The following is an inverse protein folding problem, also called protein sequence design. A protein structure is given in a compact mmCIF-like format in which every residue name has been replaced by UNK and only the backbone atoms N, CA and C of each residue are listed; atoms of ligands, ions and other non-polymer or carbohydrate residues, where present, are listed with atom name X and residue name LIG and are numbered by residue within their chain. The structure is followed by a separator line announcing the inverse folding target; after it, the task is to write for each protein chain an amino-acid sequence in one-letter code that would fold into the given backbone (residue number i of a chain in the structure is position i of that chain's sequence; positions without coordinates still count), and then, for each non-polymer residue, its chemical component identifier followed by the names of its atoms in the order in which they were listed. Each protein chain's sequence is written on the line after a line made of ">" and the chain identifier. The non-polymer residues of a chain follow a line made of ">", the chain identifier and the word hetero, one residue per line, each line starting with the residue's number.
data_IF_913083300462
#
_entry.id   IF_913083300462
#
_cell.length_a   1.000
_cell.length_b   1.000
_cell.length_c   1.000
_cell.angle_alpha   90.00
_cell.angle_beta   90.00
_cell.angle_gamma   90.00
#
_symmetry.space_group_name_H-M   'P 1'
#
loop_
_entity.id
_entity.type
_entity.pdbx_description
1 polymer ?
#
# COMPACT_ATOMS: atom_id res chain seq x y z
N UNK A 1 -13.25 -9.44 2.07
CA UNK A 1 -12.27 -9.94 1.12
C UNK A 1 -10.93 -9.34 2.87
N UNK A 2 -10.37 -10.18 2.62
CA UNK A 2 -9.63 -10.16 3.72
C UNK A 2 -8.28 -8.54 3.59
N UNK A 3 -8.13 -8.57 4.64
CA UNK A 3 -7.24 -7.01 5.03
C UNK A 3 -5.98 -7.49 5.01
N UNK A 4 -5.23 -6.43 3.87
CA UNK A 4 -3.95 -6.12 3.65
C UNK A 4 -3.12 -6.18 4.96
N UNK A 5 -2.05 -6.95 5.58
CA UNK A 5 -1.08 -7.13 6.83
C UNK A 5 0.35 -5.86 7.05
N UNK A 6 -0.53 -4.68 7.78
CA UNK A 6 0.92 -3.97 7.77
C UNK A 6 1.89 -4.38 8.93
N UNK A 7 3.20 -4.25 8.76
CA UNK A 7 4.22 -4.49 9.61
C UNK A 7 5.20 -3.38 9.80
N UNK A 8 4.85 -2.28 10.68
CA UNK A 8 5.75 -1.17 10.94
C UNK A 8 7.10 -1.52 11.35
N UNK A 9 8.08 -1.00 10.46
CA UNK A 9 9.53 -1.53 10.79
C UNK A 9 10.09 -0.52 11.12
N UNK A 10 10.20 0.77 11.00
CA UNK A 10 10.69 2.00 11.28
C UNK A 10 9.44 3.05 11.75
N UNK A 11 9.43 3.65 13.24
CA UNK A 11 8.45 5.05 13.28
C UNK A 11 9.55 5.27 14.02
N UNK A 12 9.99 6.88 13.79
CA UNK A 12 10.57 7.79 14.41
C UNK A 12 10.23 9.10 14.11
N UNK A 13 11.32 10.16 14.38
CA UNK A 13 11.06 11.69 14.69
C UNK A 13 11.40 11.86 12.96
N UNK A 14 11.32 11.46 12.27
CA UNK A 14 12.01 11.69 10.76
C UNK A 14 10.78 11.10 9.65
N UNK A 15 10.84 9.71 9.88
CA UNK A 15 9.91 8.88 8.77
C UNK A 15 9.39 7.63 9.82
N UNK A 16 8.00 7.17 8.75
CA UNK A 16 7.29 5.73 9.33
C UNK A 16 7.72 4.88 8.22
N UNK A 17 8.25 3.85 8.25
CA UNK A 17 7.99 2.72 7.21
C UNK A 17 7.47 1.13 7.30
N UNK A 18 6.32 1.45 6.89
CA UNK A 18 5.90 0.09 6.53
C UNK A 18 5.96 -0.79 5.14
N UNK A 19 6.17 -1.74 5.76
CA UNK A 19 5.98 -2.99 5.06
C UNK A 19 4.41 -3.42 4.91
N UNK A 20 3.64 -3.68 3.80
CA UNK A 20 2.54 -3.92 3.41
C UNK A 20 2.51 -5.23 2.95
N UNK A 21 1.79 -6.14 3.00
CA UNK A 21 2.05 -7.65 2.87
C UNK A 21 0.22 -7.65 2.05
N UNK A 22 -0.12 -8.36 0.87
CA UNK A 22 -0.97 -8.36 0.56
C UNK A 22 -1.65 -9.96 0.33
N UNK A 23 -2.47 -10.79 0.98
CA UNK A 23 -2.92 -11.98 0.26
C UNK A 23 -3.35 -11.49 -0.71
N UNK A 24 -3.42 -12.89 -1.77
CA UNK A 24 -4.04 -12.58 -3.45
C UNK A 24 -5.80 -12.40 -2.69
N UNK A 25 -6.11 -10.70 -3.30
CA UNK A 25 -7.50 -10.38 -2.99
C UNK A 25 -7.81 -9.51 -2.06
N UNK A 26 -6.52 -9.28 -1.52
CA UNK A 26 -6.37 -8.52 -0.09
C UNK A 26 -6.45 -7.26 -0.60
N UNK A 27 -7.37 -6.12 0.80
CA UNK A 27 -7.40 -4.68 0.32
C UNK A 27 -6.51 -4.12 1.81
N UNK A 28 -6.14 -2.79 1.74
CA UNK A 28 -6.07 -1.73 2.65
C UNK A 28 -7.38 -1.69 3.45
N UNK A 29 -8.49 -1.50 2.39
CA UNK A 29 -9.58 -0.81 3.25
C UNK A 29 -9.09 0.75 2.71
N UNK A 30 -10.40 1.80 2.59
CA UNK A 30 -10.42 3.30 2.51
C UNK A 30 -9.77 3.72 3.77
N UNK A 31 -9.07 4.42 3.37
CA UNK A 31 -7.93 5.66 3.73
C UNK A 31 -7.14 6.75 3.54
N UNK A 32 -6.69 7.87 4.55
CA UNK A 32 -6.58 8.51 3.72
C UNK A 32 -4.70 8.91 4.25
N UNK A 33 -4.17 9.52 2.96
CA UNK A 33 -2.65 9.38 3.35
C UNK A 33 -2.58 10.47 4.55
N UNK A 34 -2.06 10.68 5.07
CA UNK A 34 -1.77 11.64 6.48
C UNK A 34 -0.11 12.36 5.92
N UNK A 35 0.79 11.78 5.28
CA UNK A 35 1.90 12.08 4.95
C UNK A 35 2.05 12.26 3.46
N UNK A 36 2.82 13.20 2.86
CA UNK A 36 3.64 12.57 1.59
C UNK A 36 5.02 11.39 2.08
N UNK A 37 4.60 10.48 0.82
CA UNK A 37 5.10 8.99 0.86
C UNK A 37 5.56 8.94 -0.39
N UNK A 38 6.43 7.74 -0.13
CA UNK A 38 7.26 6.91 -1.66
C UNK A 38 7.00 5.49 -0.97
N UNK A 39 6.61 4.50 -2.44
CA UNK A 39 6.13 3.48 -2.61
C UNK A 39 7.97 2.44 -3.25
N UNK A 40 8.37 1.86 -2.05
CA UNK A 40 8.81 1.20 -2.90
C UNK A 40 8.69 -0.45 -3.05
N UNK A 41 8.51 -1.05 -4.68
CA UNK A 41 8.07 -2.05 -4.51
C UNK A 41 8.82 -3.50 -4.45
N UNK A 42 8.43 -4.58 -3.09
CA UNK A 42 9.14 -5.58 -2.97
C UNK A 42 8.30 -6.93 -4.54
N UNK A 43 7.65 -6.60 -4.85
CA UNK A 43 6.92 -7.27 -5.56
C UNK A 43 6.78 -6.85 -7.11
N UNK A 44 6.95 -7.67 -8.30
CA UNK A 44 6.40 -7.03 -10.03
C UNK A 44 5.27 -7.47 -9.97
N UNK A 45 4.31 -6.43 -10.35
CA UNK A 45 2.94 -7.30 -10.48
C UNK A 45 2.01 -5.71 -10.83
N UNK A 46 0.44 -5.59 -10.62
CA UNK A 46 -0.51 -5.00 -10.36
C UNK A 46 -1.10 -4.99 -9.72
N UNK A 47 -1.70 -3.69 -8.54
CA UNK A 47 -2.08 -3.37 -7.70
C UNK A 47 -3.58 -2.59 -7.82
N UNK A 48 -4.67 -3.11 -7.62
CA UNK A 48 -5.68 -2.44 -8.03
C UNK A 48 -6.19 -0.90 -6.72
N UNK A 49 -6.28 -0.12 -7.41
CA UNK A 49 -6.41 1.29 -7.03
C UNK A 49 -7.60 1.44 -6.86
N UNK A 50 -8.51 1.72 -6.13
CA UNK A 50 -10.20 2.52 -5.43
C UNK A 50 -10.33 3.63 -5.08
N UNK A 51 -10.32 4.32 -6.08
CA UNK A 51 -10.44 5.92 -5.89
C UNK A 51 -11.90 6.36 -5.95
N UNK A 52 -11.95 7.86 -5.48
CA UNK A 52 -13.63 8.21 -5.29
C UNK A 52 -14.46 8.61 -6.07
N UNK A 53 -13.36 8.50 -7.55
CA UNK A 53 -14.03 8.39 -8.88
C UNK A 53 -13.85 7.56 -10.08
N UNK A 54 -13.45 6.46 -9.40
CA UNK A 54 -13.47 5.16 -10.03
C UNK A 54 -12.39 4.39 -9.91
N UNK A 55 -11.66 3.38 -10.08
CA UNK A 55 -10.43 2.38 -10.17
C UNK A 55 -9.74 2.24 -11.52
N UNK A 56 -8.08 2.24 -10.93
CA UNK A 56 -7.54 2.29 -11.82
C UNK A 56 -6.31 0.70 -11.16
N UNK A 57 -5.45 0.82 -12.17
CA UNK A 57 -4.15 -0.42 -12.11
C UNK A 57 -3.02 0.20 -12.17
N UNK A 58 -2.67 0.69 -11.17
CA UNK A 58 -1.03 0.45 -10.97
C UNK A 58 0.08 -0.74 -11.40
N UNK A 59 1.09 -0.21 -12.58
CA UNK A 59 2.18 -1.67 -12.31
C UNK A 59 3.28 -1.00 -11.57
N UNK A 60 3.39 -2.35 -10.86
CA UNK A 60 4.70 -2.01 -10.08
C UNK A 60 5.72 -2.90 -10.44
N UNK A 61 6.88 -2.48 -10.33
CA UNK A 61 8.50 -3.18 -10.57
C UNK A 61 9.20 -3.10 -9.54
N UNK A 62 9.68 -4.04 -8.82
CA UNK A 62 11.37 -4.02 -8.15
C UNK A 62 12.38 -3.66 -8.98
#
# INVERSE_FOLDING_TARGET
>A
MERAQPNVQIDNETVRVTEWRFAPGAATGWHRHEYDYVVVPMTTGKLRLEEPGGARDAQLTT
#
